data_IF_663143987024
#
_entry.id   IF_663143987024
#
_cell.length_a   1.000
_cell.length_b   1.000
_cell.length_c   1.000
_cell.angle_alpha   90.00
_cell.angle_beta   90.00
_cell.angle_gamma   90.00
#
_symmetry.space_group_name_H-M   'P 1'
#
loop_
_entity.id
_entity.type
_entity.pdbx_description
1 polymer ?
#
# COMPACT_ATOMS: atom_id res chain seq x y z
N UNK A 1 36.18 5.81 3.90
CA UNK A 1 34.83 5.81 4.56
C UNK A 1 34.05 6.30 5.02
N UNK A 2 33.22 6.92 4.72
CA UNK A 2 32.76 8.74 4.85
C UNK A 2 32.12 8.39 6.19
N UNK A 3 31.94 9.30 7.27
CA UNK A 3 31.33 9.65 8.47
C UNK A 3 30.85 10.15 8.12
N UNK A 4 29.04 9.88 8.20
CA UNK A 4 28.04 10.78 8.08
C UNK A 4 27.49 11.69 9.44
N UNK A 5 27.14 12.70 8.99
CA UNK A 5 27.17 13.84 9.73
C UNK A 5 25.49 14.33 9.68
N UNK A 6 24.84 14.68 10.71
CA UNK A 6 22.89 15.29 10.96
C UNK A 6 23.36 16.38 9.66
N UNK A 7 22.51 16.61 8.66
CA UNK A 7 22.16 17.34 7.55
C UNK A 7 23.05 17.79 6.48
N UNK A 8 24.08 16.34 6.47
CA UNK A 8 24.78 16.55 5.06
C UNK A 8 23.63 15.42 4.43
N UNK A 9 23.98 15.78 3.25
CA UNK A 9 23.23 14.99 1.60
C UNK A 9 24.63 14.26 2.03
N UNK A 10 23.34 12.58 1.41
CA UNK A 10 24.13 11.42 1.32
C UNK A 10 23.35 10.82 -0.01
N UNK A 11 24.30 10.27 -0.85
CA UNK A 11 23.57 10.00 -1.64
C UNK A 11 24.55 8.32 -2.26
N UNK A 12 24.04 7.39 -2.91
CA UNK A 12 24.21 6.24 -3.69
C UNK A 12 25.13 6.38 -4.93
N UNK A 13 26.02 6.11 -5.38
CA UNK A 13 26.88 6.60 -6.72
C UNK A 13 26.19 5.20 -7.80
N UNK A 14 26.41 3.96 -6.77
CA UNK A 14 25.49 2.88 -7.87
C UNK A 14 23.85 3.43 -8.05
N UNK A 15 23.34 2.72 -9.37
CA UNK A 15 22.12 2.60 -9.18
C UNK A 15 20.98 4.32 -8.82
N UNK A 16 22.17 5.38 -8.76
CA UNK A 16 21.70 6.58 -8.91
C UNK A 16 20.48 7.23 -9.55
N UNK A 17 19.99 6.67 -10.87
CA UNK A 17 18.78 6.96 -11.71
C UNK A 17 17.81 6.56 -10.44
N UNK A 18 17.86 5.71 -9.45
CA UNK A 18 16.74 5.16 -8.28
C UNK A 18 16.30 5.93 -7.67
N UNK A 19 17.18 7.33 -7.53
CA UNK A 19 17.17 8.21 -6.24
C UNK A 19 17.75 8.28 -5.06
N UNK A 20 18.41 6.81 -5.09
CA UNK A 20 18.99 6.76 -3.48
C UNK A 20 19.98 8.18 -2.86
N UNK A 21 19.25 9.11 -2.87
CA UNK A 21 20.02 10.30 -2.26
C UNK A 21 18.94 10.92 -0.78
N UNK A 22 19.30 11.20 0.38
CA UNK A 22 18.82 11.65 1.39
C UNK A 22 19.50 12.77 2.09
N UNK A 23 18.70 13.59 3.11
CA UNK A 23 19.59 14.53 4.24
C UNK A 23 19.59 13.51 5.19
N UNK A 24 20.90 13.49 5.90
CA UNK A 24 20.99 12.35 6.77
C UNK A 24 20.60 12.83 8.10
N UNK A 25 19.43 12.32 8.76
CA UNK A 25 19.37 12.35 9.78
C UNK A 25 19.40 12.23 11.76
N UNK A 26 19.26 12.97 12.31
CA UNK A 26 20.14 12.95 13.57
C UNK A 26 19.91 11.07 14.30
N UNK A 27 19.49 10.73 13.83
CA UNK A 27 19.49 9.01 14.01
C UNK A 27 21.14 8.50 13.32
N UNK A 28 21.51 8.59 12.87
CA UNK A 28 22.59 7.88 11.54
C UNK A 28 23.91 9.12 11.81
N UNK A 29 23.93 10.18 12.72
CA UNK A 29 24.95 10.66 12.65
C UNK A 29 25.79 9.89 13.22
N UNK A 30 27.63 9.79 12.98
CA UNK A 30 28.21 9.28 13.14
C UNK A 30 28.05 8.07 13.07
N UNK A 31 27.69 7.77 12.19
CA UNK A 31 27.62 6.15 11.27
C UNK A 31 28.37 6.08 10.32
N UNK A 32 29.18 4.77 9.71
CA UNK A 32 29.99 4.80 8.76
C UNK A 32 29.64 4.10 7.87
N UNK A 33 29.57 4.84 6.74
CA UNK A 33 29.34 4.54 5.13
C UNK A 33 30.64 4.24 4.59
N UNK A 34 30.40 3.04 3.03
CA UNK A 34 31.54 2.85 2.18
C UNK A 34 31.79 4.26 1.02
N UNK A 35 32.70 4.36 0.33
CA UNK A 35 33.19 5.31 -0.27
C UNK A 35 32.00 5.16 -1.33
N UNK A 36 31.07 4.15 -1.59
CA UNK A 36 29.97 4.35 -2.53
C UNK A 36 28.62 5.37 -1.63
N UNK A 37 29.14 6.08 -0.62
CA UNK A 37 28.24 6.93 -0.41
C UNK A 37 28.89 8.65 -0.45
N UNK A 38 28.96 9.23 -1.24
CA UNK A 38 29.25 10.67 -0.85
C UNK A 38 28.69 11.32 -0.09
N UNK A 39 29.07 12.39 0.42
CA UNK A 39 28.35 12.77 1.58
C UNK A 39 28.40 14.40 0.94
N UNK A 40 27.40 15.25 1.57
CA UNK A 40 27.57 16.91 1.18
C UNK A 40 27.15 17.84 1.98
N UNK A 41 27.89 18.49 2.22
CA UNK A 41 27.64 19.53 3.14
C UNK A 41 26.36 20.52 2.50
N UNK A 42 25.72 21.13 3.40
CA UNK A 42 25.07 22.01 3.25
C UNK A 42 25.24 23.94 3.11
N UNK A 43 25.47 24.56 2.31
CA UNK A 43 25.48 25.67 1.86
C UNK A 43 24.49 26.23 3.16
N UNK A 44 25.08 27.63 3.59
CA UNK A 44 24.04 28.70 4.72
C UNK A 44 23.20 29.26 3.98
N UNK A 45 23.02 29.00 2.77
CA UNK A 45 21.65 29.15 2.04
C UNK A 45 20.41 28.63 1.70
N UNK A 46 21.24 27.13 2.15
CA UNK A 46 20.22 25.89 2.00
C UNK A 46 19.81 25.73 3.59
N UNK A 47 17.77 25.55 4.29
CA UNK A 47 17.59 24.46 4.85
C UNK A 47 17.50 23.35 4.66
N UNK A 48 18.12 22.48 5.51
CA UNK A 48 18.15 20.98 5.52
C UNK A 48 16.50 20.25 5.12
N UNK A 49 15.73 21.16 5.69
CA UNK A 49 14.19 20.48 5.69
C UNK A 49 13.73 20.50 4.11
N UNK A 50 14.34 21.49 3.42
CA UNK A 50 14.15 21.68 2.20
C UNK A 50 14.37 21.00 1.42
N UNK A 51 15.72 21.20 1.68
CA UNK A 51 16.26 20.05 0.68
C UNK A 51 16.46 18.46 1.22
N UNK A 52 15.72 17.91 2.42
CA UNK A 52 14.98 16.72 2.15
C UNK A 52 13.60 16.08 1.13
N UNK A 53 12.96 17.31 0.81
CA UNK A 53 11.88 17.57 0.30
C UNK A 53 12.37 17.57 -1.46
N UNK A 54 13.21 18.45 -1.53
CA UNK A 54 14.05 18.03 -3.03
C UNK A 54 15.04 16.91 -3.28
N UNK A 55 15.00 16.39 -2.23
CA UNK A 55 15.61 14.92 -2.22
C UNK A 55 14.79 13.97 -3.11
N UNK A 56 13.60 14.12 -2.76
CA UNK A 56 11.92 13.13 -3.10
C UNK A 56 11.62 14.09 -4.25
N UNK A 57 12.25 14.64 -4.51
CA UNK A 57 11.75 15.43 -5.85
C UNK A 57 11.64 14.40 -7.49
N UNK A 58 10.78 14.21 -8.16
CA UNK A 58 10.55 14.02 -9.64
C UNK A 58 11.48 14.98 -10.07
N UNK A 59 12.06 16.25 -10.59
CA UNK A 59 12.68 16.56 -11.03
C UNK A 59 14.30 16.58 -10.48
N UNK A 60 14.61 16.32 -9.33
CA UNK A 60 16.02 16.14 -9.09
C UNK A 60 16.32 14.64 -9.52
N UNK A 61 15.70 13.15 -9.19
CA UNK A 61 15.16 12.27 -10.03
C UNK A 61 15.41 12.01 -11.08
N UNK A 62 14.94 13.08 -12.55
CA UNK A 62 15.39 12.79 -13.84
C UNK A 62 16.80 13.54 -14.06
N UNK A 63 16.85 14.51 -13.20
CA UNK A 63 18.63 15.64 -13.36
C UNK A 63 19.28 14.28 -13.39
N UNK A 64 18.89 13.93 -12.07
CA UNK A 64 20.52 12.29 -11.61
C UNK A 64 20.34 11.28 -13.00
N UNK A 65 19.42 10.63 -13.40
CA UNK A 65 18.87 10.15 -14.36
C UNK A 65 19.74 10.18 -15.36
N UNK A 66 19.46 11.73 -15.82
CA UNK A 66 20.00 12.15 -17.08
C UNK A 66 21.31 12.04 -17.11
N UNK A 67 21.87 12.31 -16.29
CA UNK A 67 23.73 12.42 -15.69
C UNK A 67 24.25 11.42 -15.23
N UNK A 68 23.87 10.18 -15.53
CA UNK A 68 24.11 8.68 -15.01
C UNK A 68 25.59 8.42 -16.22
N UNK A 69 25.93 7.54 -15.99
CA UNK A 69 27.36 7.18 -16.85
C UNK A 69 27.17 5.84 -17.05
N UNK A 70 27.63 5.06 -17.63
CA UNK A 70 27.77 3.62 -18.04
C UNK A 70 27.14 3.21 -19.00
N UNK A 71 27.50 1.46 -19.48
CA UNK A 71 26.61 0.80 -20.69
C UNK A 71 25.76 -0.05 -20.03
N UNK A 72 26.10 -0.44 -18.80
CA UNK A 72 25.51 -1.88 -17.72
C UNK A 72 24.30 -1.56 -17.41
N UNK A 73 23.48 -1.54 -17.28
CA UNK A 73 22.29 -1.13 -16.29
C UNK A 73 22.57 -1.02 -15.14
N UNK A 74 22.94 -1.84 -14.32
CA UNK A 74 23.16 -2.61 -12.98
C UNK A 74 24.69 -1.55 -12.44
N UNK A 75 25.39 -1.09 -13.43
CA UNK A 75 26.64 -0.65 -13.35
C UNK A 75 27.13 1.06 -13.74
N UNK A 76 25.64 1.27 -14.28
CA UNK A 76 25.36 2.50 -14.14
C UNK A 76 25.29 3.78 -12.76
N UNK A 77 26.42 4.78 -12.65
CA UNK A 77 26.41 5.73 -11.85
C UNK A 77 26.45 6.80 -11.81
N UNK A 78 26.22 7.97 -10.99
CA UNK A 78 26.38 9.37 -10.58
C UNK A 78 27.72 9.49 -9.81
N UNK A 79 28.37 10.19 -10.59
CA UNK A 79 29.34 10.91 -9.87
C UNK A 79 29.46 12.17 -8.78
N UNK A 80 29.94 12.35 -7.52
CA UNK A 80 29.60 13.69 -7.78
C UNK A 80 29.75 14.67 -7.94
N UNK A 81 30.60 15.32 -9.10
CA UNK A 81 31.01 16.49 -9.76
C UNK A 81 29.74 16.28 -10.92
N UNK A 82 28.95 15.53 -11.16
CA UNK A 82 27.76 15.46 -11.51
C UNK A 82 26.41 15.86 -11.00
N UNK A 83 26.55 15.35 -9.75
CA UNK A 83 25.22 15.55 -9.39
C UNK A 83 25.41 17.47 -8.84
N UNK A 84 26.79 17.32 -8.49
CA UNK A 84 26.72 19.25 -8.12
C UNK A 84 26.77 19.90 -9.66
N UNK A 85 26.44 19.46 -10.69
CA UNK A 85 26.23 20.42 -11.77
C UNK A 85 24.55 20.51 -11.89
N UNK A 86 23.93 19.91 -11.18
CA UNK A 86 22.28 19.88 -11.09
C UNK A 86 21.80 21.46 -10.77
N UNK A 87 21.40 22.18 -11.35
CA UNK A 87 20.72 23.50 -11.03
C UNK A 87 19.39 23.20 -10.63
N UNK A 88 19.38 24.08 -9.36
CA UNK A 88 17.40 23.99 -8.84
C UNK A 88 17.62 25.41 -8.54
N UNK A 89 16.27 25.95 -8.88
CA UNK A 89 15.82 27.66 -8.28
C UNK A 89 15.54 27.53 -6.87
N UNK A 90 16.93 27.84 -6.07
CA UNK A 90 17.11 28.17 -4.53
C UNK A 90 16.20 29.10 -4.49
N UNK A 91 14.86 29.01 -3.72
CA UNK A 91 14.49 30.51 -3.60
C UNK A 91 15.00 30.64 -1.96
N UNK A 92 14.52 32.17 -1.55
CA UNK A 92 15.06 32.60 -0.43
C UNK A 92 14.57 32.06 1.24
N UNK A 93 15.61 31.96 2.07
CA UNK A 93 15.34 30.55 3.37
C UNK A 93 14.15 30.94 4.21
N UNK A 94 13.85 32.06 3.50
CA UNK A 94 12.24 32.21 4.62
C UNK A 94 11.26 31.78 3.74
N UNK A 95 11.40 31.80 2.46
CA UNK A 95 10.29 30.89 1.70
C UNK A 95 10.50 29.33 1.28
N UNK A 96 11.92 28.97 1.67
CA UNK A 96 12.36 27.55 1.68
C UNK A 96 11.56 27.13 3.31
N UNK A 97 11.16 28.04 4.36
CA UNK A 97 11.32 27.62 5.68
C UNK A 97 9.43 27.08 5.70
N UNK A 98 8.68 28.24 4.85
CA UNK A 98 7.19 27.86 4.66
C UNK A 98 6.79 27.34 3.35
N UNK A 99 7.90 26.64 2.46
CA UNK A 99 7.46 25.41 1.61
C UNK A 99 7.57 24.52 3.05
N UNK A 100 8.04 24.35 3.53
CA UNK A 100 8.90 22.93 4.63
C UNK A 100 7.21 23.12 5.60
N UNK A 101 6.96 24.33 6.14
CA UNK A 101 5.86 24.31 7.18
C UNK A 101 4.66 23.84 6.34
N UNK A 102 4.37 24.03 5.00
CA UNK A 102 2.91 23.16 4.31
C UNK A 102 3.46 22.09 3.80
N UNK A 103 4.73 21.85 3.41
CA UNK A 103 4.46 20.16 3.46
C UNK A 103 4.35 19.40 4.60
N UNK A 104 5.38 19.84 5.70
CA UNK A 104 5.65 18.77 6.62
C UNK A 104 4.40 18.59 7.56
N UNK A 105 3.20 19.40 7.40
CA UNK A 105 1.86 19.92 7.81
C UNK A 105 0.62 18.93 6.66
N UNK A 106 1.11 19.20 6.09
CA UNK A 106 0.42 18.14 4.58
C UNK A 106 0.90 16.34 4.92
N UNK A 107 1.96 16.14 5.17
CA UNK A 107 2.80 14.79 6.00
C UNK A 107 2.09 14.37 6.90
N UNK A 108 2.30 15.40 8.24
CA UNK A 108 1.83 15.41 9.42
C UNK A 108 -0.07 14.86 9.37
N UNK A 109 -0.88 15.11 8.48
CA UNK A 109 -1.82 14.83 8.29
C UNK A 109 -1.98 13.09 7.84
N UNK A 110 -1.19 13.36 6.62
CA UNK A 110 -1.27 11.82 6.03
C UNK A 110 -0.69 10.43 7.07
N UNK A 111 0.04 10.98 7.93
CA UNK A 111 0.49 9.93 8.90
C UNK A 111 -0.74 9.70 9.68
N UNK A 112 -1.46 10.61 10.19
CA UNK A 112 -2.62 11.16 11.25
C UNK A 112 -3.95 10.28 10.27
N UNK A 113 -4.13 10.16 9.25
CA UNK A 113 -5.08 9.53 9.11
C UNK A 113 -4.80 7.65 8.53
N UNK A 114 -3.39 7.99 8.91
CA UNK A 114 -2.98 6.23 8.90
C UNK A 114 -2.94 5.56 9.81
N UNK A 115 -2.61 6.68 10.83
CA UNK A 115 -2.75 5.95 12.35
C UNK A 115 -3.73 5.48 12.43
N UNK A 116 -5.11 6.29 11.89
CA UNK A 116 -6.04 6.35 12.61
C UNK A 116 -6.79 4.83 11.28
N UNK A 117 -6.37 4.90 10.51
CA UNK A 117 -6.88 3.64 9.96
C UNK A 117 -6.38 2.20 10.34
N UNK A 118 -4.60 2.15 10.90
CA UNK A 118 -4.47 0.88 11.82
C UNK A 118 -5.27 1.26 13.35
N UNK A 119 -5.57 2.17 13.81
CA UNK A 119 -6.15 1.79 14.84
C UNK A 119 -7.77 1.12 14.68
N UNK A 120 -8.14 1.63 13.68
CA UNK A 120 -9.93 0.59 12.73
C UNK A 120 -9.59 -0.74 13.10
N UNK A 121 -8.44 -1.15 12.36
CA UNK A 121 -7.87 -2.52 11.83
C UNK A 121 -7.88 -2.92 13.02
N UNK A 122 -7.08 -2.80 14.11
CA UNK A 122 -6.99 -3.00 15.83
C UNK A 122 -8.89 -3.56 16.09
N UNK A 123 -9.12 -2.30 16.01
CA UNK A 123 -10.46 -2.74 16.51
C UNK A 123 -11.30 -3.82 16.28
N UNK A 124 -11.52 -3.68 14.61
CA UNK A 124 -12.12 -4.74 14.21
C UNK A 124 -11.54 -6.44 14.31
N UNK A 125 -10.47 -6.75 13.84
CA UNK A 125 -9.73 -7.88 15.03
C UNK A 125 -10.05 -7.89 16.03
N UNK A 126 -10.32 -7.20 17.36
CA UNK A 126 -10.22 -6.92 18.53
C UNK A 126 -11.67 -7.18 19.01
N UNK A 127 -12.70 -6.95 18.36
CA UNK A 127 -14.01 -7.42 18.50
C UNK A 127 -14.83 -8.63 18.45
N UNK A 128 -13.78 -9.83 17.51
CA UNK A 128 -13.57 -10.64 17.50
C UNK A 128 -13.98 -11.69 18.82
N UNK A 129 -14.81 -12.86 19.13
CA UNK A 129 -14.36 -13.59 20.34
C UNK A 129 -14.58 -12.56 21.56
N UNK A 130 -15.26 -11.76 21.67
CA UNK A 130 -15.55 -10.97 22.60
C UNK A 130 -16.52 -11.41 23.33
N UNK A 131 -17.70 -12.14 22.75
CA UNK A 131 -19.01 -12.61 23.19
C UNK A 131 -18.89 -13.81 24.32
N UNK A 132 -20.15 -12.75 25.32
CA UNK A 132 -20.55 -14.09 26.46
C UNK A 132 -21.18 -15.63 25.36
N UNK A 133 -21.14 -15.53 24.20
CA UNK A 133 -22.35 -16.67 23.63
C UNK A 133 -21.26 -17.52 22.68
N UNK A 134 -20.34 -16.63 22.42
CA UNK A 134 -19.13 -17.09 21.36
C UNK A 134 -18.85 -18.80 21.66
N UNK A 135 -19.15 -19.53 20.58
CA UNK A 135 -18.83 -20.93 20.15
C UNK A 135 -18.14 -21.22 19.34
N UNK A 136 -17.01 -22.46 18.92
CA UNK A 136 -16.11 -22.93 18.28
C UNK A 136 -16.59 -23.30 16.66
N UNK A 137 -16.86 -22.77 15.43
CA UNK A 137 -18.01 -23.41 14.68
C UNK A 137 -17.36 -23.28 13.37
N UNK A 138 -17.03 -24.35 12.91
CA UNK A 138 -16.42 -24.86 11.51
C UNK A 138 -16.99 -23.93 10.21
N UNK A 139 -15.90 -23.21 9.96
CA UNK A 139 -15.93 -22.41 8.45
C UNK A 139 -17.24 -23.10 7.59
N UNK A 140 -16.99 -23.85 7.14
CA UNK A 140 -18.05 -24.94 6.19
C UNK A 140 -19.30 -25.03 6.87
N UNK A 141 -19.16 -24.58 7.88
CA UNK A 141 -21.12 -24.02 8.75
C UNK A 141 -21.44 -22.88 8.04
N UNK A 142 -20.35 -21.86 7.73
CA UNK A 142 -20.94 -20.42 7.97
C UNK A 142 -20.81 -20.14 6.57
N UNK A 143 -20.76 -21.13 5.41
CA UNK A 143 -21.12 -20.85 3.98
C UNK A 143 -20.27 -21.98 3.24
N UNK A 144 -20.43 -21.46 1.73
CA UNK A 144 -19.35 -22.25 0.67
C UNK A 144 -18.16 -21.86 1.02
N UNK A 145 -17.51 -23.17 1.05
CA UNK A 145 -16.34 -22.99 0.51
C UNK A 145 -15.72 -23.29 -0.82
N UNK A 146 -15.15 -22.84 -1.87
CA UNK A 146 -14.61 -23.12 -2.76
C UNK A 146 -13.27 -22.16 -3.73
N UNK A 147 -12.90 -22.65 -4.52
CA UNK A 147 -11.93 -21.90 -5.19
C UNK A 147 -12.34 -21.05 -6.66
N UNK A 148 -11.19 -20.15 -6.87
CA UNK A 148 -11.42 -19.19 -8.12
C UNK A 148 -10.98 -20.54 -9.45
N UNK A 149 -10.67 -19.59 -10.97
CA UNK A 149 -10.25 -20.66 -11.88
C UNK A 149 -9.47 -19.77 -12.39
N UNK A 150 -8.40 -20.62 -13.14
CA UNK A 150 -7.29 -19.64 -13.88
C UNK A 150 -7.83 -19.24 -15.40
N UNK A 151 -7.24 -17.89 -15.48
CA UNK A 151 -7.50 -17.06 -16.72
C UNK A 151 -6.52 -17.52 -17.94
N UNK A 152 -6.66 -18.24 -19.57
CA UNK A 152 -5.61 -18.38 -19.93
C UNK A 152 -4.94 -16.83 -20.37
N UNK A 153 -3.48 -16.71 -20.47
CA UNK A 153 -2.96 -15.43 -20.63
C UNK A 153 -3.23 -14.38 -21.67
N UNK A 154 -4.17 -14.74 -22.76
CA UNK A 154 -4.44 -13.92 -23.69
C UNK A 154 -5.50 -13.08 -23.48
N UNK A 155 -6.15 -13.17 -22.05
CA UNK A 155 -7.16 -12.43 -21.72
C UNK A 155 -6.50 -11.84 -20.35
N UNK A 156 -5.62 -11.91 -19.81
CA UNK A 156 -4.92 -11.31 -18.95
C UNK A 156 -4.79 -9.80 -19.47
N UNK A 157 -5.19 -8.68 -18.52
CA UNK A 157 -5.06 -7.49 -18.65
C UNK A 157 -6.45 -7.00 -19.69
N UNK A 158 -6.68 -7.80 -20.59
CA UNK A 158 -7.85 -7.30 -21.62
C UNK A 158 -9.26 -6.39 -20.59
N UNK A 159 -9.53 -5.58 -21.16
CA UNK A 159 -10.83 -4.88 -20.43
C UNK A 159 -11.90 -4.19 -21.56
N UNK A 160 -12.35 -4.95 -21.63
CA UNK A 160 -13.26 -5.31 -22.85
C UNK A 160 -14.58 -5.50 -22.52
N UNK A 161 -15.13 -5.60 -21.33
CA UNK A 161 -16.07 -5.79 -20.45
C UNK A 161 -16.16 -5.41 -18.78
N UNK A 162 -17.84 -5.11 -18.51
CA UNK A 162 -17.73 -5.27 -16.98
C UNK A 162 -17.46 -6.03 -15.43
N UNK A 163 -17.00 -7.28 -15.92
CA UNK A 163 -16.77 -8.08 -14.98
C UNK A 163 -15.68 -8.48 -14.67
N UNK A 164 -14.76 -7.96 -13.70
CA UNK A 164 -13.84 -7.86 -12.91
C UNK A 164 -13.27 -9.54 -12.75
N UNK A 165 -12.46 -9.62 -13.09
CA UNK A 165 -11.28 -11.16 -13.05
C UNK A 165 -10.18 -10.81 -11.93
N UNK A 166 -10.98 -11.00 -10.54
CA UNK A 166 -9.57 -10.53 -9.40
C UNK A 166 -8.59 -11.50 -9.34
N UNK A 167 -7.06 -11.30 -9.52
CA UNK A 167 -5.81 -12.18 -9.10
C UNK A 167 -5.82 -11.53 -7.85
N UNK A 168 -5.05 -12.34 -7.36
CA UNK A 168 -3.76 -12.22 -6.28
C UNK A 168 -3.10 -10.46 -5.99
N UNK A 169 -2.47 -10.04 -7.53
CA UNK A 169 -1.86 -9.00 -7.57
C UNK A 169 -2.87 -7.93 -7.04
N UNK A 170 -4.23 -8.08 -7.70
CA UNK A 170 -5.24 -6.92 -7.25
C UNK A 170 -5.29 -6.76 -5.65
N UNK A 171 -4.84 -7.28 -4.76
CA UNK A 171 -5.35 -7.41 -3.45
C UNK A 171 -4.71 -5.88 -3.04
N UNK A 172 -3.34 -5.49 -3.45
CA UNK A 172 -3.16 -4.21 -3.58
C UNK A 172 -3.12 -3.06 -4.11
N UNK A 173 -4.12 -3.57 -5.28
CA UNK A 173 -4.36 -3.05 -6.32
C UNK A 173 -5.08 -1.60 -5.58
N UNK A 174 -5.23 0.02 -6.25
CA UNK A 174 -5.69 0.83 -5.30
C UNK A 174 -6.93 0.96 -5.55
N UNK A 175 -7.87 1.06 -4.52
CA UNK A 175 -8.93 1.27 -4.15
C UNK A 175 -9.89 -0.58 -3.70
N UNK A 176 -8.94 -1.67 -4.15
CA UNK A 176 -8.69 -3.02 -3.87
C UNK A 176 -8.79 -3.33 -2.04
N UNK A 177 -7.84 -2.07 -1.28
CA UNK A 177 -7.14 -2.23 -0.11
C UNK A 177 -7.89 -3.22 1.37
N UNK A 178 -9.62 -2.87 1.27
CA UNK A 178 -10.15 -3.11 2.42
C UNK A 178 -11.39 -3.69 1.26
N UNK A 179 -11.65 -3.80 0.33
CA UNK A 179 -12.23 -5.05 -0.38
C UNK A 179 -12.57 -4.91 -1.97
N UNK A 180 -12.37 -6.07 -2.31
CA UNK A 180 -12.28 -5.82 -4.02
C UNK A 180 -14.04 -5.73 -4.86
N UNK A 181 -13.45 -4.75 -5.24
CA UNK A 181 -13.64 -3.21 -5.89
C UNK A 181 -13.92 -3.38 -7.72
N UNK A 182 -12.41 -3.40 -8.08
CA UNK A 182 -12.00 -3.26 -9.27
C UNK A 182 -10.94 -4.17 -9.71
N UNK A 183 -10.61 -4.94 -11.02
CA UNK A 183 -9.45 -5.38 -11.66
C UNK A 183 -8.99 -5.13 -12.60
N UNK A 184 -7.68 -5.48 -12.61
CA UNK A 184 -7.21 -4.93 -13.83
C UNK A 184 -7.47 -5.74 -15.09
N UNK A 185 -8.14 -6.76 -14.96
CA UNK A 185 -8.95 -7.60 -16.04
C UNK A 185 -10.05 -7.69 -15.75
N UNK A 186 -10.81 -6.69 -16.98
CA UNK A 186 -12.26 -7.07 -16.88
C UNK A 186 -12.72 -7.72 -18.49
N UNK A 187 -13.79 -8.23 -18.34
CA UNK A 187 -14.34 -8.90 -19.35
C UNK A 187 -16.16 -9.36 -19.49
N UNK A 188 -16.62 -9.23 -20.63
CA UNK A 188 -17.86 -9.92 -20.85
C UNK A 188 -18.42 -11.08 -19.87
N UNK A 189 -19.85 -11.22 -19.41
CA UNK A 189 -20.10 -12.11 -19.13
C UNK A 189 -20.04 -13.32 -19.14
N UNK A 190 -19.93 -13.32 -21.33
CA UNK A 190 -20.02 -14.97 -21.85
C UNK A 190 -18.16 -15.09 -21.58
N UNK A 191 -17.43 -14.00 -21.45
CA UNK A 191 -16.09 -14.49 -22.41
C UNK A 191 -15.48 -15.19 -20.70
N UNK A 192 -16.48 -14.43 -19.28
CA UNK A 192 -16.15 -15.15 -17.82
C UNK A 192 -16.90 -16.72 -18.09
N UNK A 193 -18.04 -16.78 -18.74
CA UNK A 193 -18.51 -18.34 -18.51
C UNK A 193 -17.60 -19.45 -19.33
N UNK A 194 -17.51 -18.47 -20.64
CA UNK A 194 -16.08 -19.42 -22.21
C UNK A 194 -15.21 -19.92 -21.43
N UNK A 195 -14.52 -19.46 -20.60
CA UNK A 195 -13.24 -19.36 -20.13
C UNK A 195 -13.60 -20.33 -18.70
N UNK A 196 -14.85 -20.91 -18.40
CA UNK A 196 -14.94 -21.54 -17.15
C UNK A 196 -15.18 -20.92 -15.64
N UNK A 197 -14.82 -19.31 -15.87
CA UNK A 197 -14.71 -18.71 -14.33
C UNK A 197 -16.46 -18.86 -13.73
N UNK A 198 -16.26 -18.56 -12.69
CA UNK A 198 -17.65 -18.09 -11.72
C UNK A 198 -17.73 -17.03 -10.77
N UNK A 199 -18.86 -16.27 -11.51
CA UNK A 199 -19.17 -14.65 -10.79
C UNK A 199 -19.49 -14.78 -9.53
N UNK A 200 -18.57 -14.57 -8.47
CA UNK A 200 -18.75 -14.96 -7.16
C UNK A 200 -19.65 -13.24 -7.18
N UNK A 201 -20.42 -13.31 -5.96
CA UNK A 201 -21.62 -12.27 -5.64
C UNK A 201 -20.81 -11.53 -4.13
N UNK A 202 -21.24 -10.58 -4.17
CA UNK A 202 -20.97 -9.23 -2.85
C UNK A 202 -21.04 -10.42 -1.94
N UNK A 203 -19.98 -9.69 -1.00
CA UNK A 203 -20.30 -10.34 0.52
C UNK A 203 -19.36 -11.84 1.00
N UNK A 204 -18.48 -12.14 -0.01
CA UNK A 204 -17.84 -13.59 -0.73
C UNK A 204 -16.58 -12.53 0.42
N UNK A 205 -16.10 -14.05 1.48
CA UNK A 205 -14.58 -13.55 1.99
C UNK A 205 -13.42 -14.30 1.30
N UNK A 206 -12.82 -13.56 0.57
CA UNK A 206 -11.61 -14.65 -0.13
C UNK A 206 -9.96 -14.19 0.37
N UNK A 207 -9.18 -14.58 0.36
CA UNK A 207 -7.58 -15.12 0.51
C UNK A 207 -6.76 -15.89 -0.22
N UNK A 208 -5.40 -15.45 -0.33
CA UNK A 208 -4.35 -16.21 -1.20
C UNK A 208 -4.58 -18.12 -0.76
N UNK A 209 -4.30 -18.85 -1.60
CA UNK A 209 -4.24 -20.64 -1.28
C UNK A 209 -2.74 -20.81 -1.09
N UNK A 210 -1.94 -20.02 -2.24
CA UNK A 210 -0.91 -20.94 -2.34
C UNK A 210 0.64 -19.72 -2.84
N UNK A 211 1.77 -20.57 -2.00
CA UNK A 211 2.75 -19.13 -2.78
C UNK A 211 3.29 -18.55 -1.24
N UNK A 212 4.18 -17.27 -1.27
CA UNK A 212 4.00 -16.29 -0.36
C UNK A 212 3.31 -15.56 -0.30
N UNK A 213 2.27 -15.64 -1.13
CA UNK A 213 1.18 -14.48 -1.02
C UNK A 213 -0.12 -15.30 0.21
N UNK A 214 0.21 -16.15 0.48
CA UNK A 214 -0.54 -16.89 1.68
C UNK A 214 0.45 -15.99 3.05
N UNK A 215 1.69 -15.53 2.97
CA UNK A 215 1.93 -14.84 4.21
C UNK A 215 1.82 -13.38 4.52
N UNK A 216 1.11 -12.71 2.85
CA UNK A 216 0.89 -11.40 3.07
C UNK A 216 -0.15 -11.34 4.37
N UNK A 217 -1.17 -12.52 4.35
CA UNK A 217 -1.88 -12.16 5.43
C UNK A 217 -3.68 -11.32 5.09
N UNK A 218 -3.73 -10.91 3.99
CA UNK A 218 -4.28 -10.62 3.30
C UNK A 218 -5.80 -11.38 3.49
N UNK A 219 -6.88 -10.86 3.88
CA UNK A 219 -7.97 -11.03 3.18
C UNK A 219 -9.34 -9.87 2.97
N UNK A 220 -9.95 -10.55 2.15
CA UNK A 220 -10.88 -9.39 1.23
C UNK A 220 -12.06 -9.29 1.41
N UNK A 221 -13.14 -9.22 1.57
CA UNK A 221 -14.58 -9.49 1.02
C UNK A 221 -14.67 -8.66 0.08
N UNK A 222 -15.57 -9.75 -1.28
CA UNK A 222 -16.04 -8.99 -2.67
C UNK A 222 -17.11 -7.91 -2.22
N UNK A 223 -16.47 -6.67 -2.69
CA UNK A 223 -17.39 -5.83 -2.37
C UNK A 223 -18.44 -5.49 -3.84
N UNK A 224 -17.87 -5.75 -5.29
CA UNK A 224 -18.04 -5.39 -6.58
C UNK A 224 -18.49 -6.90 -6.84
N UNK A 225 -19.47 -7.91 -7.30
CA UNK A 225 -19.33 -9.24 -7.51
C UNK A 225 -17.95 -8.95 -9.40
N UNK A 226 -17.56 -10.77 -9.07
CA UNK A 226 -17.07 -10.91 -10.45
C UNK A 226 -16.25 -11.79 -10.13
N UNK A 227 -15.74 -12.87 -11.19
CA UNK A 227 -14.70 -13.63 -11.19
C UNK A 227 -13.38 -13.63 -10.21
N UNK A 228 -12.97 -14.89 -9.85
CA UNK A 228 -11.60 -15.01 -9.11
C UNK A 228 -9.91 -15.86 -9.92
N UNK A 229 -9.21 -15.30 -9.33
CA UNK A 229 -7.96 -16.52 -10.27
C UNK A 229 -8.04 -17.61 -9.29
N UNK A 230 -7.26 -18.69 -9.67
CA UNK A 230 -7.44 -20.21 -9.34
C UNK A 230 -6.58 -20.17 -7.57
N UNK A 231 -6.36 -18.95 -7.67
CA UNK A 231 -4.87 -18.74 -6.35
C UNK A 231 -5.79 -18.50 -4.84
N UNK A 232 -7.08 -18.00 -5.70
CA UNK A 232 -8.62 -17.76 -3.94
C UNK A 232 -8.70 -18.93 -3.79
N UNK A 233 -8.85 -18.86 -2.12
CA UNK A 233 -9.89 -19.57 -1.94
C UNK A 233 -11.42 -18.71 -1.51
N UNK A 234 -12.57 -18.84 -2.06
CA UNK A 234 -13.79 -18.34 -1.16
C UNK A 234 -14.52 -18.56 -0.37
N UNK A 235 -15.20 -17.99 0.28
CA UNK A 235 -15.79 -18.80 1.44
C UNK A 235 -17.01 -17.49 1.02
N UNK A 236 -18.41 -18.06 0.30
CA UNK A 236 -19.65 -17.20 0.23
C UNK A 236 -20.26 -18.01 0.81
N UNK A 237 -20.67 -16.18 2.13
CA UNK A 237 -21.86 -16.60 3.38
C UNK A 237 -23.33 -17.42 3.09
N UNK A 238 -23.44 -18.39 4.02
CA UNK A 238 -24.45 -19.05 4.11
C UNK A 238 -25.73 -18.30 4.75
N UNK A 239 -26.97 -18.89 4.41
CA UNK A 239 -28.14 -18.00 5.41
C UNK A 239 -27.66 -17.79 6.60
N UNK A 240 -27.91 -16.84 6.89
CA UNK A 240 -27.75 -16.46 8.43
C UNK A 240 -26.43 -15.60 8.85
N UNK A 241 -25.26 -15.75 8.02
CA UNK A 241 -24.18 -15.52 8.38
C UNK A 241 -23.48 -13.89 7.85
N UNK A 242 -23.16 -12.84 8.23
CA UNK A 242 -22.99 -12.05 8.02
C UNK A 242 -21.35 -11.57 7.74
N UNK A 243 -21.51 -11.70 6.42
CA UNK A 243 -19.47 -11.01 6.06
C UNK A 243 -18.64 -10.50 6.18
N UNK A 244 -19.68 -9.20 7.22
CA UNK A 244 -18.65 -8.55 7.53
C UNK A 244 -17.98 -8.80 9.24
N UNK A 245 -18.81 -9.60 10.19
CA UNK A 245 -18.42 -10.70 11.23
C UNK A 245 -17.15 -11.42 10.12
N UNK A 246 -17.74 -12.39 9.10
CA UNK A 246 -17.01 -13.28 8.51
C UNK A 246 -15.57 -12.95 8.29
N UNK A 247 -15.69 -11.78 7.59
CA UNK A 247 -14.35 -11.34 7.20
C UNK A 247 -13.79 -10.39 8.77
N UNK A 248 -14.28 -10.37 9.64
CA UNK A 248 -13.60 -9.83 11.13
C UNK A 248 -12.27 -11.18 11.44
N UNK A 249 -13.59 -12.03 11.85
CA UNK A 249 -13.10 -13.55 12.30
C UNK A 249 -12.04 -14.07 11.44
N UNK A 250 -11.63 -13.69 10.36
CA UNK A 250 -10.95 -14.37 9.18
C UNK A 250 -9.37 -13.83 9.32
N UNK A 251 -10.11 -12.34 10.02
CA UNK A 251 -8.57 -11.47 10.42
C UNK A 251 -7.94 -11.19 11.24
N UNK A 252 -8.64 -12.24 12.31
CA UNK A 252 -8.25 -12.11 13.90
C UNK A 252 -7.69 -13.29 14.14
N UNK A 253 -7.35 -14.03 12.97
CA UNK A 253 -5.87 -15.12 12.84
C UNK A 253 -5.42 -15.20 11.48
N UNK A 254 -3.73 -15.70 11.88
CA UNK A 254 -3.03 -15.80 10.07
C UNK A 254 -3.20 -17.06 9.73
N UNK A 255 -2.98 -17.00 8.59
CA UNK A 255 -3.33 -17.74 7.42
C UNK A 255 -1.80 -18.63 7.53
N UNK A 256 -1.30 -18.05 7.72
CA UNK A 256 0.21 -18.81 8.27
C UNK A 256 -0.07 -20.10 9.14
N UNK A 257 -0.79 -19.40 10.37
CA UNK A 257 -1.26 -21.55 11.38
C UNK A 257 -1.86 -22.25 10.69
N UNK A 258 -2.91 -21.73 9.62
CA UNK A 258 -3.47 -22.77 9.27
C UNK A 258 -2.90 -23.84 8.07
N UNK A 259 -1.30 -23.25 7.52
CA UNK A 259 -0.03 -24.06 6.83
C UNK A 259 0.56 -24.81 7.32
N UNK A 260 0.48 -26.59 6.65
CA UNK A 260 1.40 -27.49 7.10
C UNK A 260 2.94 -26.89 6.78
N UNK A 261 3.63 -27.27 7.99
CA UNK A 261 5.09 -27.42 7.31
C UNK A 261 5.71 -28.25 5.85
N UNK A 262 6.16 -27.57 5.54
CA UNK A 262 6.42 -27.66 4.14
C UNK A 262 6.91 -26.73 3.24
N UNK A 263 7.79 -26.55 2.07
CA UNK A 263 8.36 -25.88 0.84
C UNK A 263 7.74 -24.96 0.78
N UNK A 264 6.55 -24.94 0.73
CA UNK A 264 5.64 -23.80 -0.15
C UNK A 264 4.45 -23.74 0.84
N UNK A 265 3.86 -22.75 1.07
CA UNK A 265 2.54 -22.61 1.91
C UNK A 265 1.80 -22.94 0.91
N UNK A 266 0.43 -23.58 1.21
CA UNK A 266 -0.60 -24.01 0.53
C UNK A 266 -1.64 -24.14 1.64
N UNK A 267 -2.93 -23.72 1.14
CA UNK A 267 -4.30 -23.84 1.88
C UNK A 267 -5.40 -24.88 1.11
N UNK A 268 -5.92 -25.63 1.52
CA UNK A 268 -7.06 -26.23 0.59
C UNK A 268 -8.33 -26.20 0.97
N UNK A 269 -9.48 -26.24 0.22
CA UNK A 269 -10.72 -25.95 0.92
C UNK A 269 -11.26 -27.21 2.11
N UNK A 270 -10.77 -28.51 1.92
CA UNK A 270 -10.67 -29.24 3.23
C UNK A 270 -10.61 -29.04 4.91
N UNK A 271 -9.38 -28.30 4.62
CA UNK A 271 -8.76 -27.67 5.75
C UNK A 271 -9.64 -26.63 6.49
N UNK A 272 -10.25 -25.71 5.05
CA UNK A 272 -10.73 -24.37 5.64
C UNK A 272 -12.13 -24.47 5.98
N UNK A 273 -12.87 -25.88 5.21
CA UNK A 273 -13.91 -25.98 6.05
C UNK A 273 -13.97 -26.50 7.63
N UNK A 274 -13.11 -27.39 7.50
CA UNK A 274 -12.86 -28.15 9.17
C UNK A 274 -12.27 -27.15 10.30
N UNK A 275 -11.48 -25.93 9.75
CA UNK A 275 -11.47 -24.52 10.60
C UNK A 275 -11.95 -24.29 11.75
N UNK A 276 -12.04 -24.14 12.85
CA UNK A 276 -13.03 -23.84 13.59
C UNK A 276 -12.45 -22.14 14.01
N UNK A 277 -13.56 -21.70 14.11
CA UNK A 277 -13.02 -20.55 14.35
C UNK A 277 -14.09 -19.91 15.88
N UNK A 278 -14.06 -18.56 16.44
CA UNK A 278 -15.59 -18.14 17.23
C UNK A 278 -16.28 -17.14 16.39
N UNK A 279 -17.57 -18.20 17.05
CA UNK A 279 -18.82 -17.66 16.42
C UNK A 279 -20.07 -17.18 16.92
N UNK A 280 -20.60 -16.28 16.58
CA UNK A 280 -21.28 -16.14 17.90
C UNK A 280 -22.68 -15.98 16.68
N UNK A 281 -23.98 -16.54 16.61
CA UNK A 281 -25.36 -16.30 15.80
C UNK A 281 -25.94 -15.72 16.24
N UNK A 282 -26.07 -14.85 17.64
CA UNK A 282 -27.21 -14.08 17.76
C UNK A 282 -26.57 -12.83 17.72
N UNK A 283 -25.17 -12.94 17.94
CA UNK A 283 -24.41 -11.35 17.72
C UNK A 283 -24.15 -10.37 16.23
N UNK A 284 -23.74 -12.02 15.41
CA UNK A 284 -22.82 -11.51 14.31
C UNK A 284 -23.56 -10.56 13.46
N UNK A 285 -24.77 -10.18 13.44
CA UNK A 285 -25.63 -9.30 12.36
C UNK A 285 -25.39 -8.20 12.91
N UNK A 286 -25.44 -7.72 14.69
CA UNK A 286 -25.39 -5.98 15.08
C UNK A 286 -24.07 -6.13 14.80
N UNK A 287 -23.01 -6.86 14.80
CA UNK A 287 -21.29 -6.32 15.07
C UNK A 287 -20.84 -6.26 13.77
N UNK A 288 -21.38 -7.25 12.77
CA UNK A 288 -21.62 -7.42 11.71
C UNK A 288 -21.51 -5.82 10.83
N UNK A 289 -22.96 -5.39 11.57
CA UNK A 289 -22.99 -3.87 10.88
C UNK A 289 -22.27 -2.68 11.56
N UNK A 290 -21.46 -2.71 12.47
CA UNK A 290 -20.85 -2.21 12.93
C UNK A 290 -19.49 -2.27 12.71
N UNK A 291 -18.95 -3.26 11.93
CA UNK A 291 -17.55 -4.03 11.62
C UNK A 291 -17.70 -3.48 9.97
N UNK A 292 -18.69 -3.03 9.46
CA UNK A 292 -19.38 -2.86 7.89
C UNK A 292 -18.44 -1.04 8.17
N UNK A 293 -19.36 -0.55 9.06
CA UNK A 293 -19.51 1.14 9.37
C UNK A 293 -17.95 1.24 9.49
N UNK A 294 -17.14 0.39 10.02
CA UNK A 294 -15.69 0.97 10.79
C UNK A 294 -14.47 0.34 9.13
N UNK A 295 -15.31 -0.81 8.52
CA UNK A 295 -14.49 -0.71 7.15
C UNK A 295 -14.65 0.31 6.26
N UNK A 296 -16.27 1.02 6.05
CA UNK A 296 -16.06 2.01 5.31
C UNK A 296 -15.13 2.85 5.51
N UNK A 297 -14.98 3.56 6.89
CA UNK A 297 -14.67 4.73 7.34
C UNK A 297 -13.57 4.38 7.03
N UNK A 298 -12.49 3.58 7.56
CA UNK A 298 -11.30 2.76 7.13
C UNK A 298 -10.71 3.02 5.47
N UNK A 299 -12.21 2.70 4.64
CA UNK A 299 -11.54 2.72 2.79
C UNK A 299 -11.55 4.32 2.88
N UNK A 300 -12.63 5.30 3.56
CA UNK A 300 -12.96 6.98 3.16
C UNK A 300 -11.47 7.57 3.53
N UNK A 301 -10.77 7.17 4.62
CA UNK A 301 -9.84 7.66 5.62
C UNK A 301 -8.49 7.19 4.61
N UNK A 302 -8.40 6.06 4.30
CA UNK A 302 -7.18 5.69 3.37
C UNK A 302 -7.41 6.27 1.70
N UNK A 303 -8.47 6.45 1.63
CA UNK A 303 -8.64 7.48 0.06
C UNK A 303 -8.01 9.08 0.24
N UNK A 304 -8.51 9.33 1.37
CA UNK A 304 -8.41 10.92 1.91
C UNK A 304 -6.43 10.87 1.94
N UNK A 305 -6.24 10.07 2.63
CA UNK A 305 -4.48 10.23 2.83
C UNK A 305 -3.99 9.68 1.36
N UNK A 306 -4.37 8.59 0.51
CA UNK A 306 -4.02 8.72 -1.05
C UNK A 306 -4.09 10.03 -2.06
N UNK A 307 -5.32 11.04 -1.90
CA UNK A 307 -5.51 11.76 -2.32
C UNK A 307 -5.01 12.87 -1.77
N UNK A 308 -3.94 13.20 -0.77
CA UNK A 308 -3.50 14.05 -0.03
C UNK A 308 -1.99 13.73 -0.31
N UNK A 309 -1.40 12.42 -0.49
CA UNK A 309 -0.31 12.38 -1.32
C UNK A 309 0.10 12.76 -2.81
N UNK A 310 -1.14 12.70 -3.49
CA UNK A 310 -1.22 12.99 -5.02
C UNK A 310 -1.17 14.52 -4.85
N UNK A 311 -2.13 15.43 -3.56
CA UNK A 311 -2.01 16.72 -3.70
C UNK A 311 -0.34 17.44 -3.18
N UNK A 312 0.14 16.80 -2.39
CA UNK A 312 1.64 16.92 -1.65
C UNK A 312 2.20 16.56 -3.00
N UNK A 313 2.72 15.38 -3.98
CA UNK A 313 3.46 15.41 -4.64
C UNK A 313 3.31 16.54 -5.85
N UNK A 314 1.99 16.90 -6.67
CA UNK A 314 1.64 18.17 -7.33
C UNK A 314 2.21 19.76 -6.87
N UNK A 315 1.62 19.77 -5.31
CA UNK A 315 2.67 20.99 -4.22
C UNK A 315 4.10 20.93 -4.25
N UNK A 316 4.70 20.02 -4.14
CA UNK A 316 6.18 19.78 -3.66
C UNK A 316 6.56 20.19 -5.21
N UNK A 317 6.19 19.40 -6.27
CA UNK A 317 6.73 19.80 -7.68
C UNK A 317 6.54 21.40 -8.67
N UNK A 318 4.66 21.74 -8.15
CA UNK A 318 5.06 23.15 -8.46
C UNK A 318 5.58 24.15 -8.00
N UNK A 319 5.99 23.81 -6.41
CA UNK A 319 7.15 24.70 -5.77
C UNK A 319 8.23 24.80 -5.78
N UNK A 320 8.70 23.62 -6.30
CA UNK A 320 10.39 23.90 -6.98
C UNK A 320 10.63 24.30 -8.59
N UNK A 321 9.10 24.17 -9.59
CA UNK A 321 9.11 24.57 -10.46
C UNK A 321 8.95 25.88 -10.69
N UNK A 322 8.34 26.49 -9.72
CA UNK A 322 7.81 27.60 -9.54
C UNK A 322 6.82 28.08 -10.29
N UNK A 323 6.13 27.47 -10.68
CA UNK A 323 4.77 27.47 -10.74
C UNK A 323 3.75 27.46 -10.09
N UNK A 324 4.25 27.16 -8.40
CA UNK A 324 3.30 28.05 -7.64
C UNK A 324 4.56 28.96 -6.59
N UNK A 325 3.53 30.07 -6.39
CA UNK A 325 4.23 31.33 -6.08
C UNK A 325 4.18 31.55 -4.61
N UNK A 326 4.92 31.48 -3.65
CA UNK A 326 4.52 31.88 -1.93
C UNK A 326 5.36 33.16 -2.13
N UNK A 327 4.48 34.28 -1.78
CA UNK A 327 4.81 35.32 -1.40
C UNK A 327 5.36 35.24 -0.16
N UNK A 328 6.45 36.37 -0.13
CA UNK A 328 7.04 36.33 0.94
C UNK A 328 6.45 37.89 1.72
N UNK A 329 5.71 37.12 2.96
CA UNK A 329 4.92 38.27 3.64
C UNK A 329 6.11 39.73 3.83
N UNK A 330 7.05 40.72 2.81
CA UNK A 330 7.42 41.91 3.71
C UNK A 330 6.65 42.21 4.69
N UNK A 331 7.80 41.60 6.06
CA UNK A 331 7.04 42.83 7.16
C UNK A 331 7.61 44.08 7.11
N UNK A 332 6.52 45.22 6.04
CA UNK A 332 6.43 46.40 6.18
C UNK A 332 7.37 46.59 8.04
N UNK A 333 8.35 47.15 7.91
CA UNK A 333 9.06 47.53 9.09
C UNK A 333 8.79 49.28 9.17
#
# INVERSE_FOLDING_TARGET
MNVLRVDQVVMRKLTAWEGPIAVVPAEFDGFVVSNEFPTFTLGSELVPDWVRHVCRSPRLWAEMKNRVSGTVQRRKRLNPEQLLQIQLPIPPREVQARIVEMLDAVDDQIAALEAEVDAIVRVRTGMVGRSADTEQTPLGILGVVSQGKGLPKEFQGKRTGAVSWYKIADMTGPGNEFGYTLADTRLPLSEVAENGGVVVDAGAVTFPRVGGAVLTEKKRIVDTPGALDENHLIITPGEGTNSEYLLAVMESFALSELVRPGAVPSLNMGLIRSTKVPWSWTENQSFGTALGALRAEARALAAEAASLRAARAALLSGLLDRTIDIKSAKLEV
#
